data_IF_360002198936
#
_entry.id   IF_360002198936
#
_cell.length_a   1.000
_cell.length_b   1.000
_cell.length_c   1.000
_cell.angle_alpha   90.00
_cell.angle_beta   90.00
_cell.angle_gamma   90.00
#
_symmetry.space_group_name_H-M   'P 1'
#
loop_
_entity.id
_entity.type
_entity.pdbx_description
1 polymer ?
#
# COMPACT_ATOMS: atom_id res chain seq x y z
N UNK A 1 18.43 -41.26 -13.72
CA UNK A 1 18.09 -40.17 -13.46
C UNK A 1 16.49 -40.11 -12.93
N UNK A 2 16.17 -40.05 -11.82
CA UNK A 2 15.07 -40.23 -11.11
C UNK A 2 14.29 -39.17 -10.32
N UNK A 3 15.70 -38.66 -10.13
CA UNK A 3 15.95 -37.35 -8.70
C UNK A 3 15.88 -35.94 -9.54
N UNK A 4 16.30 -35.81 -10.44
CA UNK A 4 16.63 -34.58 -10.87
C UNK A 4 15.26 -33.69 -11.07
N UNK A 5 14.15 -34.65 -11.82
CA UNK A 5 12.83 -33.83 -11.76
C UNK A 5 11.93 -33.60 -11.09
N UNK A 6 12.14 -34.19 -10.02
CA UNK A 6 11.43 -33.96 -8.42
C UNK A 6 11.94 -32.73 -8.19
N UNK A 7 13.56 -32.64 -7.93
CA UNK A 7 14.24 -31.64 -7.35
C UNK A 7 14.35 -29.89 -8.14
N UNK A 8 13.99 -30.51 -9.47
CA UNK A 8 14.02 -29.25 -10.34
C UNK A 8 12.64 -28.42 -10.12
N UNK A 9 11.59 -29.43 -9.90
CA UNK A 9 9.88 -29.02 -9.73
C UNK A 9 9.91 -28.17 -7.89
N UNK A 10 10.46 -28.92 -7.28
CA UNK A 10 10.63 -28.01 -6.29
C UNK A 10 10.98 -27.10 -5.81
N UNK A 11 12.46 -26.71 -6.38
CA UNK A 11 13.50 -25.39 -7.31
C UNK A 11 12.27 -24.80 -7.61
N UNK A 12 11.26 -24.74 -8.55
CA UNK A 12 10.68 -24.19 -9.37
C UNK A 12 9.35 -23.62 -8.61
N UNK A 13 8.70 -24.30 -7.64
CA UNK A 13 7.72 -24.28 -6.76
C UNK A 13 8.23 -22.60 -6.22
N UNK A 14 9.45 -23.30 -4.98
CA UNK A 14 10.05 -22.21 -4.41
C UNK A 14 10.29 -21.05 -5.17
N UNK A 15 11.12 -20.99 -6.14
CA UNK A 15 11.34 -19.44 -6.91
C UNK A 15 9.94 -18.95 -7.89
N UNK A 16 8.66 -19.51 -7.98
CA UNK A 16 7.20 -19.08 -8.03
C UNK A 16 7.27 -17.97 -6.73
N UNK A 17 6.83 -19.32 -6.04
CA UNK A 17 6.00 -18.89 -4.47
C UNK A 17 7.09 -17.61 -3.79
N UNK A 18 8.24 -17.22 -4.04
CA UNK A 18 9.06 -16.37 -3.62
C UNK A 18 8.82 -15.17 -4.25
N UNK A 19 9.00 -15.14 -5.62
CA UNK A 19 8.18 -14.14 -6.66
C UNK A 19 6.99 -13.64 -6.39
N UNK A 20 5.98 -14.81 -6.23
CA UNK A 20 4.49 -13.93 -5.82
C UNK A 20 4.36 -13.14 -4.71
N UNK A 21 5.09 -13.65 -3.59
CA UNK A 21 5.12 -12.84 -2.34
C UNK A 21 5.90 -11.77 -2.72
N UNK A 22 6.82 -11.31 -2.99
CA UNK A 22 7.80 -10.15 -3.76
C UNK A 22 7.32 -9.03 -4.46
N UNK A 23 6.30 -9.74 -5.37
CA UNK A 23 5.06 -8.83 -6.26
C UNK A 23 3.87 -8.36 -5.27
N UNK A 24 3.46 -8.99 -4.15
CA UNK A 24 2.03 -8.75 -3.58
C UNK A 24 3.08 -7.53 -2.73
N UNK A 25 3.83 -7.87 -2.11
CA UNK A 25 4.59 -6.82 -1.65
C UNK A 25 4.75 -5.09 -2.44
N UNK A 26 5.51 -5.53 -3.15
CA UNK A 26 5.37 -4.43 -4.08
C UNK A 26 3.68 -3.67 -4.63
N UNK A 27 2.94 -4.48 -4.69
CA UNK A 27 1.51 -4.16 -4.86
C UNK A 27 0.87 -3.35 -3.83
N UNK A 28 1.50 -3.97 -2.30
CA UNK A 28 0.94 -3.00 -1.44
C UNK A 28 1.36 -2.08 -1.34
N UNK A 29 2.99 -1.71 -1.61
CA UNK A 29 3.67 -0.35 -1.32
C UNK A 29 3.32 0.63 -2.44
N UNK A 30 3.10 0.04 -3.70
CA UNK A 30 2.40 1.17 -4.76
C UNK A 30 0.93 1.10 -4.70
N UNK A 31 0.01 0.88 -4.07
CA UNK A 31 -1.10 0.89 -3.79
C UNK A 31 -1.39 1.97 -2.67
N UNK A 32 -0.30 2.21 -1.22
CA UNK A 32 0.04 2.88 0.11
C UNK A 32 0.34 4.26 -0.94
N UNK A 33 1.17 4.37 -1.91
CA UNK A 33 1.85 5.44 -2.62
C UNK A 33 1.15 6.06 -3.23
N UNK A 34 -0.19 5.45 -3.92
CA UNK A 34 -1.12 5.94 -4.87
C UNK A 34 -2.18 6.56 -4.03
N UNK A 35 -2.69 5.89 -2.25
CA UNK A 35 -3.52 6.31 -1.66
C UNK A 35 -2.97 7.54 -0.99
N UNK A 36 -1.75 7.57 -0.65
CA UNK A 36 -0.82 8.65 0.09
C UNK A 36 -1.22 9.87 -0.51
N UNK A 37 -0.82 10.06 -2.35
CA UNK A 37 -1.03 10.76 -3.89
C UNK A 37 -2.49 11.41 -3.78
N UNK A 38 -3.71 10.96 -3.09
CA UNK A 38 -4.46 10.88 -3.40
C UNK A 38 -5.12 11.42 -2.46
N UNK A 39 -4.53 11.35 -0.92
CA UNK A 39 -4.90 12.18 0.04
C UNK A 39 -4.23 13.41 0.60
N UNK A 40 -3.13 14.02 -0.35
CA UNK A 40 -2.70 14.99 -0.17
C UNK A 40 -2.89 16.14 -1.36
N UNK A 41 -4.35 15.70 -1.68
CA UNK A 41 -5.10 16.56 -3.00
C UNK A 41 -5.58 17.51 -1.96
N UNK A 42 -5.71 18.70 -2.04
CA UNK A 42 -6.57 19.78 -1.47
C UNK A 42 -8.24 19.35 -1.24
N UNK A 43 -8.77 19.01 -2.15
CA UNK A 43 -10.10 18.67 -2.27
C UNK A 43 -10.49 17.36 -1.37
N UNK A 44 -8.88 16.81 -1.29
CA UNK A 44 -9.26 15.43 -0.39
C UNK A 44 -9.31 16.03 1.37
N UNK A 45 -8.98 16.72 1.43
CA UNK A 45 -8.64 17.06 3.30
C UNK A 45 -9.90 16.55 4.15
N UNK A 46 -9.23 15.76 4.78
CA UNK A 46 -10.87 14.66 5.65
C UNK A 46 -11.57 16.14 6.61
N UNK A 47 -9.97 16.94 7.25
CA UNK A 47 -10.66 18.25 8.13
C UNK A 47 -11.59 19.09 7.14
N UNK A 48 -11.58 19.44 5.78
CA UNK A 48 -12.32 20.36 4.96
C UNK A 48 -13.43 19.58 4.25
N UNK A 49 -13.48 18.22 4.37
CA UNK A 49 -14.46 17.43 3.15
C UNK A 49 -14.79 16.13 4.23
N UNK A 50 -14.31 16.20 5.42
CA UNK A 50 -15.51 14.98 6.00
C UNK A 50 -14.96 13.28 5.94
N UNK A 51 -15.55 12.76 6.59
CA UNK A 51 -15.66 11.43 6.71
C UNK A 51 -15.82 11.04 5.34
N UNK A 52 -16.67 11.22 4.30
CA UNK A 52 -16.88 11.01 3.26
C UNK A 52 -15.17 10.46 2.15
N UNK A 53 -14.51 11.47 2.69
CA UNK A 53 -13.19 12.07 2.13
C UNK A 53 -12.44 10.74 2.67
N UNK A 54 -12.63 10.52 3.57
CA UNK A 54 -11.38 9.40 4.46
C UNK A 54 -12.02 8.12 3.54
N UNK A 55 -13.51 7.85 3.39
CA UNK A 55 -13.75 6.59 3.10
C UNK A 55 -13.26 6.25 1.79
N UNK A 56 -13.46 7.97 0.60
CA UNK A 56 -13.21 7.65 -0.82
C UNK A 56 -11.21 7.45 -0.70
N UNK A 57 -10.44 7.89 0.18
CA UNK A 57 -8.70 7.46 0.44
C UNK A 57 -9.09 5.87 0.42
N UNK A 58 -9.80 4.97 1.49
CA UNK A 58 -9.53 3.86 1.65
C UNK A 58 -10.23 3.13 0.71
N UNK A 59 -11.29 3.78 -0.21
CA UNK A 59 -12.01 2.97 -1.26
C UNK A 59 -10.50 2.90 -2.78
N UNK A 60 -10.33 3.90 -2.78
CA UNK A 60 -9.03 4.81 -3.61
C UNK A 60 -8.04 3.36 -3.27
N UNK A 61 -7.29 2.78 -2.54
CA UNK A 61 -6.26 1.90 -1.92
C UNK A 61 -7.24 0.72 -2.53
N UNK A 62 -8.33 0.40 -1.82
CA UNK A 62 -8.33 -1.01 -1.85
C UNK A 62 -8.96 -1.32 -3.40
N UNK A 63 -9.98 -0.12 -4.51
CA UNK A 63 -9.18 -0.37 -5.69
C UNK A 63 -8.74 -0.77 -6.42
N UNK A 64 -7.54 -0.33 -5.95
CA UNK A 64 -5.99 -0.18 -6.55
C UNK A 64 -5.46 -1.80 -6.75
N UNK A 65 -5.49 -2.60 -5.39
CA UNK A 65 -5.53 -3.48 -4.50
C UNK A 65 -6.24 -4.85 -5.32
N UNK A 66 -7.27 -4.41 -5.65
CA UNK A 66 -8.16 -5.14 -6.17
C UNK A 66 -8.37 -5.69 -7.89
N UNK A 67 -7.75 -4.62 -8.01
CA UNK A 67 -7.04 -4.80 -9.74
C UNK A 67 -6.22 -5.77 -9.74
N UNK A 68 -5.12 -5.92 -8.82
CA UNK A 68 -4.22 -6.83 -8.56
C UNK A 68 -4.20 -8.27 -8.13
N UNK A 69 -5.70 -8.31 -7.91
CA UNK A 69 -6.12 -9.86 -7.24
C UNK A 69 -6.18 -9.76 -5.54
N UNK A 70 -5.71 -8.95 -5.11
CA UNK A 70 -5.20 -8.81 -3.32
C UNK A 70 -6.55 -8.09 -2.65
N UNK A 71 -7.29 -8.48 -2.11
CA UNK A 71 -8.51 -8.24 -1.29
C UNK A 71 -8.29 -7.29 0.10
N UNK A 72 -8.51 -6.48 0.34
CA UNK A 72 -8.24 -5.78 1.47
C UNK A 72 -9.93 -5.21 1.79
N UNK A 73 -10.01 -5.35 3.20
CA UNK A 73 -10.84 -4.53 3.79
C UNK A 73 -10.74 -3.02 4.27
N UNK A 74 -11.76 -1.93 3.82
CA UNK A 74 -11.39 -0.75 4.25
C UNK A 74 -11.12 -0.32 5.65
N UNK A 75 -11.10 -1.34 6.87
CA UNK A 75 -10.40 -1.07 8.32
C UNK A 75 -8.70 -1.46 8.26
N UNK A 76 -8.76 -1.95 6.78
CA UNK A 76 -7.30 -2.49 6.95
C UNK A 76 -5.96 -0.93 6.54
N UNK A 77 -6.74 -0.22 6.30
CA UNK A 77 -6.37 1.22 5.68
C UNK A 77 -6.47 2.18 6.73
N UNK A 78 -5.29 2.70 7.10
CA UNK A 78 -5.35 4.05 8.40
C UNK A 78 -4.90 5.15 7.33
N UNK A 79 -5.17 6.32 7.66
CA UNK A 79 -4.86 7.73 7.34
C UNK A 79 -4.63 8.71 8.00
N UNK A 80 -3.72 9.66 8.19
CA UNK A 80 -3.04 10.53 8.53
C UNK A 80 -2.41 11.33 8.42
N UNK A 81 -3.45 12.33 8.15
CA UNK A 81 -3.34 13.35 7.21
C UNK A 81 -2.69 15.03 8.15
N UNK A 82 -2.34 14.64 9.52
CA UNK A 82 -1.51 15.16 9.91
C UNK A 82 -0.03 15.02 10.57
N UNK A 83 0.22 14.23 9.84
CA UNK A 83 1.58 13.37 9.64
C UNK A 83 2.59 14.59 9.74
N UNK A 84 3.55 14.62 11.04
CA UNK A 84 4.31 15.66 10.66
C UNK A 84 5.85 14.99 10.55
N UNK A 85 6.52 15.59 9.19
CA UNK A 85 7.72 14.69 8.65
C UNK A 85 9.13 15.88 9.16
N UNK A 86 9.73 15.43 9.99
CA UNK A 86 11.19 16.42 9.79
C UNK A 86 11.77 16.31 8.86
N UNK A 87 12.50 17.59 8.05
CA UNK A 87 13.61 17.85 7.25
C UNK A 87 14.59 17.88 7.29
N UNK A 88 15.39 17.11 7.34
CA UNK A 88 16.87 17.47 7.77
C UNK A 88 17.80 17.62 6.60
N UNK A 89 18.66 18.38 6.78
CA UNK A 89 18.93 19.29 7.92
C UNK A 89 18.83 20.68 8.23
N UNK A 90 17.38 21.01 8.09
CA UNK A 90 16.85 22.42 8.26
C UNK A 90 16.11 21.50 9.25
N UNK A 91 15.51 22.73 10.45
CA UNK A 91 14.68 22.29 11.84
C UNK A 91 13.22 22.41 11.20
N UNK A 92 12.85 22.28 10.11
CA UNK A 92 11.17 22.51 9.58
C UNK A 92 10.83 20.99 9.87
N UNK A 93 9.39 20.85 10.22
CA UNK A 93 8.39 20.58 9.83
C UNK A 93 7.60 20.39 8.98
N UNK A 94 7.49 19.23 7.74
CA UNK A 94 6.07 19.77 7.20
C UNK A 94 5.25 18.65 7.66
N UNK A 95 3.73 19.24 7.41
CA UNK A 95 2.70 18.78 7.21
C UNK A 95 2.25 17.75 6.27
N UNK A 96 2.37 16.45 6.24
CA UNK A 96 2.16 15.58 5.37
C UNK A 96 1.15 14.11 5.63
N UNK A 97 0.69 13.24 4.60
CA UNK A 97 -0.13 12.71 4.48
C UNK A 97 0.34 10.96 4.62
N UNK A 98 0.44 10.49 6.08
CA UNK A 98 0.72 9.07 5.62
C UNK A 98 -0.44 8.49 5.71
N UNK A 99 -0.16 6.91 4.85
CA UNK A 99 -1.59 5.79 4.45
C UNK A 99 -0.96 4.43 4.94
N UNK A 100 -1.39 3.91 5.64
CA UNK A 100 -0.84 2.34 6.16
C UNK A 100 -2.08 1.45 5.51
N UNK A 101 -1.07 0.05 5.23
CA UNK A 101 -1.99 -0.47 4.65
C UNK A 101 -1.46 -2.08 5.42
N UNK A 102 -2.35 -2.19 6.36
CA UNK A 102 -2.22 -4.16 7.28
C UNK A 102 -2.23 -4.91 6.07
N UNK A 103 -2.03 -6.00 5.85
CA UNK A 103 -2.16 -7.14 5.30
C UNK A 103 -1.36 -8.13 5.61
#
# INVERSE_FOLDING_TARGET
MAMILPLLTLLLVGIVNMGLMIREHQVLQNAAREGARYSTLQGNRITTAGDATEQAIKTRVQRYLAQERITIATSDVTINQNYTYTVAPSPGTVTASQVTVSY
#
